data_IF_289394519356
#
_entry.id   IF_289394519356
#
_cell.length_a   1.000
_cell.length_b   1.000
_cell.length_c   1.000
_cell.angle_alpha   90.00
_cell.angle_beta   90.00
_cell.angle_gamma   90.00
#
_symmetry.space_group_name_H-M   'P 1'
#
loop_
_entity.id
_entity.type
_entity.pdbx_description
1 polymer ?
#
# COMPACT_ATOMS: atom_id res chain seq x y z
N UNK A 1 -8.38 -25.80 28.29
CA UNK A 1 -8.43 -24.15 28.04
C UNK A 1 -7.19 -23.46 27.36
N UNK A 2 -6.37 -23.86 27.92
CA UNK A 2 -4.60 -23.35 27.26
C UNK A 2 -4.75 -23.44 26.05
N UNK A 3 -4.56 -25.26 25.50
CA UNK A 3 -4.95 -25.54 24.04
C UNK A 3 -5.70 -25.12 23.24
N UNK A 4 -6.62 -24.28 23.53
CA UNK A 4 -7.92 -23.98 22.53
C UNK A 4 -7.20 -22.57 22.61
N UNK A 5 -6.58 -21.86 23.33
CA UNK A 5 -5.56 -20.51 22.81
C UNK A 5 -4.47 -20.89 22.06
N UNK A 6 -3.59 -21.76 22.23
CA UNK A 6 -2.88 -22.28 21.18
C UNK A 6 -3.35 -22.24 19.87
N UNK A 7 -4.67 -22.84 19.82
CA UNK A 7 -5.00 -23.40 18.40
C UNK A 7 -5.07 -22.21 17.59
N UNK A 8 -6.28 -21.03 18.24
CA UNK A 8 -6.60 -19.75 18.47
C UNK A 8 -5.25 -19.15 17.50
N UNK A 9 -4.16 -19.09 18.26
CA UNK A 9 -3.12 -18.30 17.57
C UNK A 9 -1.95 -19.17 16.18
N UNK A 10 -2.73 -20.69 16.20
CA UNK A 10 -2.20 -21.09 14.92
C UNK A 10 -3.06 -20.87 13.92
N UNK A 11 -4.38 -20.67 14.03
CA UNK A 11 -5.17 -20.04 13.13
C UNK A 11 -4.49 -18.66 12.46
N UNK A 12 -4.86 -17.82 13.85
CA UNK A 12 -4.86 -16.22 13.43
C UNK A 12 -3.23 -16.46 12.79
N UNK A 13 -1.85 -17.29 13.17
CA UNK A 13 -0.84 -16.94 12.49
C UNK A 13 -0.42 -18.07 11.07
N UNK A 14 -1.82 -18.79 10.97
CA UNK A 14 -2.28 -19.05 9.43
C UNK A 14 -2.47 -17.68 8.70
N UNK A 15 -3.03 -16.60 9.18
CA UNK A 15 -3.79 -15.94 8.30
C UNK A 15 -2.45 -14.92 7.66
N UNK A 16 -1.45 -14.69 8.28
CA UNK A 16 -0.70 -13.68 7.74
C UNK A 16 -0.01 -14.67 6.65
N UNK A 17 0.04 -15.82 6.59
CA UNK A 17 0.35 -16.47 5.19
C UNK A 17 -0.60 -15.97 4.33
N UNK A 18 -1.43 -15.76 4.49
CA UNK A 18 -2.52 -15.32 3.23
C UNK A 18 -2.45 -13.67 3.24
N UNK A 19 -1.44 -13.01 3.62
CA UNK A 19 -1.49 -11.62 3.87
C UNK A 19 -2.23 -10.81 4.87
N UNK A 20 -3.16 -11.57 5.34
CA UNK A 20 -3.77 -10.46 6.58
C UNK A 20 -2.94 -10.06 7.67
N UNK A 21 -3.18 -9.03 7.77
CA UNK A 21 -2.26 -8.46 8.69
C UNK A 21 -2.65 -8.39 10.11
N UNK A 22 -2.34 -8.61 11.40
CA UNK A 22 -2.82 -8.60 12.71
C UNK A 22 -2.00 -7.66 13.84
N UNK A 23 -3.04 -6.90 14.48
CA UNK A 23 -2.81 -6.01 14.84
C UNK A 23 -3.03 -5.83 16.49
N UNK A 24 -2.86 -5.60 17.97
CA UNK A 24 -3.34 -5.59 18.96
C UNK A 24 -3.63 -4.09 19.44
N UNK A 25 -5.22 -4.29 20.07
CA UNK A 25 -5.41 -3.08 20.55
C UNK A 25 -6.01 -3.53 21.76
N UNK A 26 -5.60 -2.96 23.26
CA UNK A 26 -5.50 -3.82 24.24
C UNK A 26 -5.45 -3.05 25.33
N UNK A 27 -6.32 -2.89 26.81
CA UNK A 27 -6.00 -2.26 27.56
C UNK A 27 -5.29 -2.79 28.80
N UNK A 28 -3.96 -2.89 28.87
CA UNK A 28 -2.85 -3.11 29.42
C UNK A 28 -2.01 -2.38 29.74
N UNK A 29 -0.64 -2.81 30.39
CA UNK A 29 0.33 -2.15 30.53
C UNK A 29 0.99 -2.94 29.33
N UNK A 30 1.59 -1.75 28.65
CA UNK A 30 2.53 -2.53 27.07
C UNK A 30 3.71 -3.27 27.09
N UNK A 31 4.38 -2.88 28.61
CA UNK A 31 5.52 -3.36 28.77
C UNK A 31 5.31 -5.03 29.39
N UNK A 32 4.17 -5.11 30.01
CA UNK A 32 4.05 -6.35 30.57
C UNK A 32 3.51 -7.29 29.86
N UNK A 33 2.76 -6.66 28.41
CA UNK A 33 1.85 -7.14 27.76
C UNK A 33 2.71 -7.80 26.27
N UNK A 34 3.80 -7.30 25.88
CA UNK A 34 4.99 -7.22 25.17
C UNK A 34 5.83 -8.62 26.23
N UNK A 35 6.40 -7.95 27.36
CA UNK A 35 7.16 -9.13 27.81
C UNK A 35 6.63 -10.73 27.81
N UNK A 36 5.23 -10.95 28.33
CA UNK A 36 4.58 -12.04 27.88
C UNK A 36 4.23 -12.62 26.67
N UNK A 37 4.01 -11.69 25.40
CA UNK A 37 4.16 -12.17 24.22
C UNK A 37 5.63 -12.70 24.04
N UNK A 38 6.64 -12.17 24.05
CA UNK A 38 8.23 -12.45 24.09
C UNK A 38 9.22 -13.90 24.55
N UNK A 39 8.29 -13.67 25.90
CA UNK A 39 9.08 -14.40 26.81
C UNK A 39 8.54 -15.69 27.25
N UNK A 40 6.84 -16.29 26.93
CA UNK A 40 6.21 -17.21 27.30
C UNK A 40 6.48 -18.37 26.23
N UNK A 41 7.05 -19.46 26.75
CA UNK A 41 7.02 -20.52 25.65
C UNK A 41 5.92 -21.23 25.24
N UNK A 42 5.05 -21.51 25.49
CA UNK A 42 3.82 -21.50 24.84
C UNK A 42 3.57 -20.77 23.93
N UNK A 43 3.43 -19.53 24.00
CA UNK A 43 3.21 -18.75 22.74
C UNK A 43 3.75 -19.20 21.87
N UNK A 44 2.88 -18.75 20.28
CA UNK A 44 2.68 -19.09 19.04
C UNK A 44 3.20 -17.77 18.29
N UNK A 45 2.31 -16.92 18.66
CA UNK A 45 2.49 -15.52 18.03
C UNK A 45 3.27 -14.84 18.89
N UNK A 46 4.07 -13.59 18.28
CA UNK A 46 5.26 -13.38 18.48
C UNK A 46 5.19 -12.09 18.38
N UNK A 47 5.84 -10.67 19.27
CA UNK A 47 6.12 -9.30 18.64
C UNK A 47 6.01 -9.36 17.29
N UNK A 48 7.08 -9.75 16.34
CA UNK A 48 7.54 -9.73 14.84
C UNK A 48 6.02 -9.80 14.24
N UNK A 49 5.04 -11.01 14.72
CA UNK A 49 3.69 -11.18 13.60
C UNK A 49 2.94 -10.12 13.99
N UNK A 50 3.01 -9.06 14.60
CA UNK A 50 2.04 -8.03 14.49
C UNK A 50 2.52 -6.64 13.72
N UNK A 51 1.50 -5.83 12.67
CA UNK A 51 1.76 -4.85 12.17
C UNK A 51 1.88 -3.71 12.58
N UNK A 52 1.48 -3.45 13.88
CA UNK A 52 1.21 -3.15 14.95
C UNK A 52 0.38 -2.83 16.20
N UNK A 53 0.66 -2.24 16.78
CA UNK A 53 -0.34 -2.61 18.37
C UNK A 53 -0.75 -1.21 18.96
N UNK A 54 -1.52 -0.85 19.61
CA UNK A 54 -1.84 0.09 20.99
C UNK A 54 -2.23 -0.69 22.37
N UNK A 55 -1.36 -0.67 23.11
CA UNK A 55 -1.60 -1.66 24.44
C UNK A 55 -1.49 -0.22 25.60
N UNK A 56 -2.61 0.52 25.59
CA UNK A 56 -2.95 1.37 26.62
C UNK A 56 -4.00 1.32 27.30
N UNK A 57 -4.76 2.33 28.46
CA UNK A 57 -5.83 2.30 29.14
C UNK A 57 -6.69 3.53 28.29
N UNK A 58 -6.58 3.91 27.11
CA UNK A 58 -7.23 4.71 25.99
C UNK A 58 -8.51 3.77 25.72
N UNK A 59 -9.23 4.26 24.90
CA UNK A 59 -10.74 3.98 24.39
C UNK A 59 -10.09 2.78 22.70
N UNK A 60 -10.54 1.93 22.59
CA UNK A 60 -10.03 0.96 21.79
C UNK A 60 -10.66 1.72 20.54
N UNK A 61 -11.82 2.57 20.24
CA UNK A 61 -12.04 3.25 18.78
C UNK A 61 -10.78 4.08 18.67
N UNK A 62 -10.49 5.23 19.75
CA UNK A 62 -9.47 5.46 19.44
C UNK A 62 -7.89 5.09 18.99
N UNK A 63 -7.77 4.12 19.72
CA UNK A 63 -6.89 2.86 19.09
C UNK A 63 -6.82 2.79 17.76
N UNK A 64 -7.97 2.17 17.86
CA UNK A 64 -8.20 1.10 16.30
C UNK A 64 -7.85 2.47 14.79
N UNK A 65 -8.66 3.92 15.11
CA UNK A 65 -8.64 4.61 13.81
C UNK A 65 -7.13 5.03 14.23
N UNK A 66 -6.07 5.32 15.11
CA UNK A 66 -4.65 5.59 15.22
C UNK A 66 -3.67 4.30 14.37
N UNK A 67 -4.54 3.18 14.87
CA UNK A 67 -3.09 2.32 13.90
C UNK A 67 -3.65 1.74 12.71
N UNK A 68 -5.22 1.92 12.32
CA UNK A 68 -5.45 1.51 11.21
C UNK A 68 -4.83 3.11 10.13
N UNK A 69 -5.19 4.44 10.45
CA UNK A 69 -4.44 5.46 9.83
C UNK A 69 -2.64 5.18 9.76
N UNK A 70 -1.88 5.19 10.63
CA UNK A 70 -0.72 4.56 11.17
C UNK A 70 -0.46 3.42 10.11
N UNK A 71 -1.12 2.43 9.47
CA UNK A 71 -0.91 1.40 8.79
C UNK A 71 -1.46 2.11 7.65
N UNK A 72 -1.85 3.18 6.94
CA UNK A 72 -2.47 3.55 5.59
C UNK A 72 -3.47 2.16 5.31
N UNK A 73 -4.03 2.24 6.08
CA UNK A 73 -5.31 1.06 5.96
C UNK A 73 -6.68 2.15 5.88
N UNK A 74 -7.58 1.14 5.19
CA UNK A 74 -9.28 1.98 5.42
C UNK A 74 -9.66 1.09 6.51
N UNK A 75 -10.98 1.48 7.41
CA UNK A 75 -11.49 1.29 8.07
C UNK A 75 -12.22 -0.32 7.73
N UNK A 76 -12.80 -0.03 6.53
CA UNK A 76 -13.37 -0.72 6.03
C UNK A 76 -12.74 -2.21 5.60
N UNK A 77 -11.25 -2.35 5.56
CA UNK A 77 -10.64 -3.55 5.68
C UNK A 77 -10.13 -4.12 7.23
N UNK A 78 -10.73 -3.54 8.29
CA UNK A 78 -10.67 -4.50 9.51
C UNK A 78 -11.76 -5.21 10.03
N UNK A 79 -11.02 -5.88 10.77
CA UNK A 79 -11.72 -6.86 11.63
C UNK A 79 -11.41 -6.99 12.71
N UNK A 80 -12.51 -6.09 13.61
CA UNK A 80 -12.50 -6.20 15.53
C UNK A 80 -12.85 -7.66 15.76
N UNK A 81 -11.96 -7.93 16.89
CA UNK A 81 -12.11 -9.41 16.99
C UNK A 81 -12.16 -9.23 18.78
N UNK A 82 -13.10 -9.24 20.31
CA UNK A 82 -12.69 -9.11 21.57
C UNK A 82 -13.40 -9.80 22.08
N UNK A 83 -12.97 -10.62 23.10
CA UNK A 83 -13.92 -11.10 24.33
C UNK A 83 -14.93 -10.61 24.98
N UNK A 84 -14.87 -9.14 25.08
CA UNK A 84 -15.11 -8.66 25.76
C UNK A 84 -16.90 -7.94 24.71
N UNK A 85 -17.91 -7.88 25.29
CA UNK A 85 -19.05 -7.53 24.11
C UNK A 85 -19.64 -6.44 24.33
N UNK A 86 -19.44 -5.69 25.45
CA UNK A 86 -18.99 -4.48 25.43
C UNK A 86 -17.82 -3.28 25.02
N UNK A 87 -16.85 -3.75 24.87
CA UNK A 87 -15.94 -3.22 23.71
C UNK A 87 -15.84 -3.68 21.96
N UNK A 88 -16.96 -4.48 21.63
CA UNK A 88 -17.43 -5.14 20.51
C UNK A 88 -18.73 -3.89 20.00
N UNK A 89 -19.30 -3.73 20.97
CA UNK A 89 -20.57 -3.03 21.17
C UNK A 89 -20.36 -1.31 20.78
N UNK A 90 -19.08 -0.93 21.14
CA UNK A 90 -18.72 0.18 21.38
C UNK A 90 -17.67 0.37 20.00
N UNK A 91 -16.97 0.00 19.63
CA UNK A 91 -16.30 -0.38 17.88
C UNK A 91 -17.92 -0.30 16.59
N UNK A 92 -18.44 -1.41 17.47
CA UNK A 92 -19.60 -1.83 15.95
C UNK A 92 -20.18 -0.18 16.05
N UNK A 93 -21.07 0.47 17.21
CA UNK A 93 -21.45 1.78 17.08
C UNK A 93 -20.53 3.01 16.57
N UNK A 94 -19.28 3.11 17.02
CA UNK A 94 -18.53 4.06 16.31
C UNK A 94 -17.42 4.27 15.12
N UNK A 95 -17.95 3.05 14.82
CA UNK A 95 -17.02 2.53 13.66
C UNK A 95 -17.83 1.77 12.73
N UNK A 96 -18.80 2.04 12.02
CA UNK A 96 -19.80 1.04 11.22
C UNK A 96 -18.95 0.45 10.29
N UNK A 97 -17.94 1.11 9.68
CA UNK A 97 -16.98 0.66 8.45
C UNK A 97 -16.21 -0.61 8.97
N UNK A 98 -15.97 -0.85 10.45
CA UNK A 98 -15.28 -2.06 10.65
C UNK A 98 -16.29 -3.56 11.15
N UNK A 99 -15.78 -4.07 10.71
CA UNK A 99 -16.19 -5.73 10.62
C UNK A 99 -15.92 -5.73 11.95
N UNK A 100 -17.19 -6.37 12.87
CA UNK A 100 -17.21 -6.42 14.22
C UNK A 100 -18.07 -7.69 14.53
N UNK A 101 -17.08 -9.09 13.80
CA UNK A 101 -18.56 -10.35 14.21
C UNK A 101 -18.77 -10.66 15.86
N UNK A 102 -20.11 -11.34 15.66
CA UNK A 102 -20.67 -12.04 16.67
C UNK A 102 -19.30 -13.27 17.19
N UNK A 103 -19.16 -12.81 18.45
CA UNK A 103 -18.14 -13.43 18.88
C UNK A 103 -18.22 -14.60 20.22
N UNK A 104 -17.73 -16.16 20.27
CA UNK A 104 -18.29 -16.84 20.93
C UNK A 104 -17.88 -16.43 22.59
N UNK A 105 -18.28 -17.04 23.83
CA UNK A 105 -17.94 -17.03 24.78
C UNK A 105 -16.97 -17.95 25.40
N UNK A 106 -16.83 -18.79 24.57
CA UNK A 106 -15.55 -20.16 25.13
C UNK A 106 -14.84 -20.04 24.10
N UNK A 107 -13.53 -19.81 24.30
CA UNK A 107 -12.21 -20.10 24.00
C UNK A 107 -12.07 -21.77 22.85
N UNK A 108 -12.75 -22.47 23.39
CA UNK A 108 -12.84 -23.80 22.68
C UNK A 108 -13.38 -23.18 21.33
N UNK A 109 -13.98 -22.34 20.82
CA UNK A 109 -14.82 -22.11 19.72
C UNK A 109 -14.32 -20.93 18.87
N UNK A 110 -13.15 -20.58 19.61
CA UNK A 110 -12.27 -19.45 18.72
C UNK A 110 -12.24 -19.33 17.31
N UNK A 111 -10.77 -20.93 17.68
CA UNK A 111 -10.30 -21.35 16.30
C UNK A 111 -11.46 -21.54 15.51
N UNK A 112 -12.74 -22.40 15.26
CA UNK A 112 -14.03 -22.28 14.42
C UNK A 112 -14.31 -21.52 14.14
N UNK A 113 -14.95 -20.03 15.18
CA UNK A 113 -15.21 -18.84 14.39
C UNK A 113 -14.53 -17.94 13.61
N UNK A 114 -13.38 -18.23 13.44
CA UNK A 114 -12.02 -17.43 12.40
C UNK A 114 -12.15 -18.29 11.33
N UNK A 115 -12.72 -19.92 11.20
CA UNK A 115 -12.62 -20.49 9.76
C UNK A 115 -14.21 -19.80 9.14
N UNK A 116 -15.26 -19.46 9.91
CA UNK A 116 -16.60 -19.59 9.22
C UNK A 116 -16.31 -17.64 8.93
N UNK A 117 -15.45 -17.10 9.17
CA UNK A 117 -15.31 -15.46 8.87
C UNK A 117 -14.86 -15.70 6.97
N UNK A 118 -15.80 -15.44 6.54
CA UNK A 118 -15.51 -16.15 4.90
C UNK A 118 -14.92 -14.85 4.42
N UNK A 119 -14.92 -12.94 5.22
CA UNK A 119 -14.53 -12.09 5.04
C UNK A 119 -12.84 -11.98 4.46
N UNK A 120 -12.06 -13.14 4.82
CA UNK A 120 -10.82 -13.45 4.91
C UNK A 120 -10.48 -14.31 3.80
N UNK A 121 -11.51 -14.78 2.38
CA UNK A 121 -11.53 -15.49 1.43
C UNK A 121 -10.33 -14.66 0.58
N UNK A 122 -9.54 -15.38 -0.05
CA UNK A 122 -8.85 -14.52 -1.03
C UNK A 122 -9.16 -15.61 -2.16
N UNK A 123 -9.35 -15.31 -3.41
CA UNK A 123 -9.63 -15.89 -4.86
C UNK A 123 -8.49 -16.32 -5.42
N UNK A 124 -7.16 -15.59 -4.80
CA UNK A 124 -5.71 -16.34 -5.33
C UNK A 124 -4.74 -15.47 -4.37
N UNK A 125 -3.68 -16.43 -3.91
CA UNK A 125 -2.85 -16.13 -2.60
C UNK A 125 -1.69 -15.91 -4.15
N UNK A 126 -0.56 -14.90 -3.48
CA UNK A 126 0.31 -14.53 -4.81
C UNK A 126 1.39 -14.07 -3.31
N UNK A 127 2.67 -14.83 -4.10
CA UNK A 127 4.31 -14.85 -3.66
C UNK A 127 3.90 -13.24 -2.60
N UNK A 128 3.41 -12.70 -3.16
CA UNK A 128 3.44 -11.29 -2.52
C UNK A 128 2.53 -11.30 -1.01
N UNK A 129 1.64 -12.05 -0.97
CA UNK A 129 1.07 -12.10 0.14
C UNK A 129 1.70 -12.43 1.01
N UNK A 130 2.54 -13.93 1.08
CA UNK A 130 3.47 -14.58 1.60
C UNK A 130 4.51 -13.79 2.56
N UNK A 131 4.65 -12.21 1.80
CA UNK A 131 6.34 -11.49 1.86
C UNK A 131 5.02 -10.33 2.98
N UNK A 132 3.91 -10.33 3.04
CA UNK A 132 3.34 -9.34 3.47
C UNK A 132 3.48 -9.00 4.73
N UNK A 133 3.74 -9.93 5.64
CA UNK A 133 4.03 -10.02 7.60
C UNK A 133 5.04 -9.34 7.25
N UNK A 134 6.26 -10.06 6.58
CA UNK A 134 7.68 -9.48 6.89
C UNK A 134 7.77 -7.32 6.36
N UNK A 135 6.77 -7.35 5.29
CA UNK A 135 6.92 -6.12 4.99
C UNK A 135 6.64 -4.76 6.13
N UNK A 136 5.14 -5.34 6.43
CA UNK A 136 5.10 -4.49 7.83
C UNK A 136 6.18 -4.24 9.44
N UNK A 137 6.35 -5.51 9.30
CA UNK A 137 8.17 -5.50 10.33
C UNK A 137 8.74 -4.87 9.69
N UNK A 138 9.64 -4.78 8.65
CA UNK A 138 10.30 -3.44 8.45
C UNK A 138 9.48 -2.36 8.32
N UNK A 139 8.45 -1.87 8.11
CA UNK A 139 7.75 -0.49 7.93
C UNK A 139 7.75 -0.10 9.13
N UNK A 140 7.44 -0.82 10.52
CA UNK A 140 7.84 -0.46 12.00
C UNK A 140 8.85 -0.15 12.43
N UNK A 141 10.04 -0.65 11.43
CA UNK A 141 10.87 -0.53 12.24
C UNK A 141 11.58 0.81 10.85
N UNK A 142 11.09 1.05 10.01
CA UNK A 142 11.79 2.59 9.03
C UNK A 142 10.78 3.68 10.00
N UNK A 143 9.59 3.42 10.47
CA UNK A 143 9.41 4.54 11.62
C UNK A 143 10.05 4.83 12.55
N UNK A 144 10.23 3.64 13.90
CA UNK A 144 11.06 3.63 14.55
C UNK A 144 12.46 4.55 14.42
N UNK A 145 13.10 4.28 13.03
CA UNK A 145 14.40 5.28 12.63
C UNK A 145 13.86 6.51 12.01
N UNK A 146 12.95 6.99 11.86
CA UNK A 146 12.30 7.67 11.05
C UNK A 146 12.60 8.93 12.25
N UNK A 147 11.75 8.50 13.24
CA UNK A 147 11.63 9.39 14.59
C UNK A 147 13.22 10.22 15.16
N UNK A 148 14.02 9.26 14.85
CA UNK A 148 15.48 10.24 14.84
C UNK A 148 15.73 11.16 14.06
N UNK A 149 15.45 11.27 12.67
CA UNK A 149 15.67 12.57 12.13
C UNK A 149 14.76 13.61 11.99
N UNK A 150 15.37 14.45 11.49
CA UNK A 150 15.41 16.10 11.85
C UNK A 150 14.26 16.78 9.89
N UNK A 151 14.25 16.24 9.19
CA UNK A 151 13.70 16.18 8.09
C UNK A 151 13.03 14.88 7.10
N UNK A 152 12.25 14.65 6.52
CA UNK A 152 11.70 13.57 5.92
C UNK A 152 13.08 13.38 4.65
N UNK A 153 13.65 14.39 3.62
CA UNK A 153 14.14 13.97 2.50
C UNK A 153 15.64 13.64 3.79
N UNK A 154 15.93 13.91 4.65
CA UNK A 154 17.42 13.32 5.45
C UNK A 154 16.73 11.86 5.66
N UNK A 155 15.70 11.42 6.19
CA UNK A 155 15.54 9.99 6.38
C UNK A 155 15.11 9.35 4.88
N UNK A 156 14.94 9.98 4.22
CA UNK A 156 14.10 8.69 2.98
C UNK A 156 15.51 8.84 2.38
N UNK A 157 16.56 9.79 2.43
CA UNK A 157 18.39 9.74 2.02
C UNK A 157 18.74 7.94 2.58
N UNK A 158 18.15 7.52 3.87
CA UNK A 158 18.92 6.80 4.65
C UNK A 158 18.12 5.37 3.95
N UNK A 159 17.14 5.36 3.50
CA UNK A 159 16.24 4.07 3.09
C UNK A 159 17.29 3.59 1.90
N UNK A 160 18.02 4.51 1.25
CA UNK A 160 18.44 3.81 0.03
C UNK A 160 17.44 3.37 -1.30
N UNK A 161 16.26 3.92 -1.67
CA UNK A 161 15.35 3.72 -2.29
C UNK A 161 16.01 3.35 -3.80
N UNK A 162 15.56 2.10 -4.10
CA UNK A 162 15.55 1.87 -5.42
C UNK A 162 14.24 1.55 -5.91
N UNK A 163 14.19 1.79 -7.03
CA UNK A 163 12.98 1.82 -8.36
C UNK A 163 13.09 1.23 -9.55
N UNK A 164 12.71 -0.16 -9.84
CA UNK A 164 12.85 -0.19 -10.66
C UNK A 164 11.65 -0.06 -12.04
N UNK A 165 11.80 0.67 -13.04
CA UNK A 165 10.75 0.54 -13.72
C UNK A 165 10.80 -0.46 -15.07
N UNK A 166 9.77 -0.81 -15.64
CA UNK A 166 10.02 -1.94 -16.41
C UNK A 166 8.41 -1.82 -17.23
N UNK A 167 8.76 -1.93 -18.52
CA UNK A 167 7.40 -1.87 -19.46
C UNK A 167 6.35 -3.34 -19.26
N UNK A 168 4.93 -3.25 -19.43
CA UNK A 168 4.05 -3.91 -18.88
C UNK A 168 4.42 -5.21 -20.02
N UNK A 169 4.34 -6.08 -19.27
CA UNK A 169 4.48 -8.03 -19.88
C UNK A 169 4.04 -8.64 -19.59
N UNK A 170 4.09 -10.06 -20.29
CA UNK A 170 3.05 -10.85 -20.15
C UNK A 170 3.47 -11.55 -18.53
N UNK A 171 4.54 -11.42 -17.89
CA UNK A 171 5.40 -11.23 -16.82
C UNK A 171 4.38 -10.51 -15.57
N UNK A 172 4.13 -9.71 -15.72
CA UNK A 172 3.76 -8.82 -15.07
C UNK A 172 2.39 -7.95 -14.88
N UNK A 173 1.55 -8.70 -16.14
CA UNK A 173 0.00 -8.14 -17.02
C UNK A 173 -0.84 -8.36 -15.60
N UNK A 174 -0.61 -9.46 -15.19
CA UNK A 174 -1.70 -9.89 -13.85
C UNK A 174 -1.49 -9.32 -12.68
N UNK A 175 -0.41 -8.80 -11.76
CA UNK A 175 -0.10 -7.81 -10.98
C UNK A 175 -0.19 -6.68 -11.34
N UNK A 176 -0.05 -5.81 -12.42
CA UNK A 176 -0.74 -5.08 -12.77
C UNK A 176 -2.55 -4.54 -12.71
N UNK A 177 -2.65 -5.56 -13.62
CA UNK A 177 -3.98 -5.98 -12.94
C UNK A 177 -4.91 -5.70 -11.95
N UNK A 178 -4.30 -6.72 -11.09
CA UNK A 178 -4.80 -6.67 -9.39
C UNK A 178 -4.47 -5.21 -8.81
N UNK A 179 -3.26 -4.83 -8.97
CA UNK A 179 -2.81 -3.55 -8.38
C UNK A 179 -3.45 -2.26 -8.24
N UNK A 180 -4.08 -2.07 -10.43
CA UNK A 180 -5.32 -1.40 -10.61
C UNK A 180 -6.68 -1.48 -9.59
N UNK A 181 -7.04 -3.07 -9.34
CA UNK A 181 -8.53 -2.94 -9.11
C UNK A 181 -8.36 -2.80 -7.70
N UNK A 182 -7.47 -3.21 -7.00
CA UNK A 182 -7.15 -3.21 -5.61
C UNK A 182 -7.04 -2.35 -5.21
N UNK A 183 -6.65 -1.00 -5.80
CA UNK A 183 -6.03 0.17 -5.29
C UNK A 183 -6.73 1.53 -5.24
N UNK A 184 -7.37 1.94 -4.32
CA UNK A 184 -8.83 2.89 -3.88
C UNK A 184 -7.67 4.24 -3.68
N UNK A 185 -6.91 4.36 -2.93
CA UNK A 185 -6.64 5.89 -2.31
C UNK A 185 -5.71 6.60 -3.65
N UNK A 186 -4.52 5.89 -4.36
CA UNK A 186 -3.86 6.92 -4.62
C UNK A 186 -3.73 5.84 -6.77
N UNK A 187 -5.35 6.29 -6.58
CA UNK A 187 -5.70 5.46 -7.83
C UNK A 187 -6.39 6.91 -8.81
N UNK A 188 -6.05 7.13 -9.81
CA UNK A 188 -6.59 8.94 -10.43
C UNK A 188 -7.69 8.28 -11.82
N UNK A 189 -7.80 7.04 -12.08
CA UNK A 189 -8.84 7.06 -12.93
C UNK A 189 -9.86 5.52 -12.61
N UNK A 190 -9.35 5.11 -11.42
CA UNK A 190 -10.24 3.63 -10.80
C UNK A 190 -11.17 2.88 -12.17
N UNK A 191 -10.29 3.02 -12.86
CA UNK A 191 -10.71 1.43 -14.20
C UNK A 191 -10.83 0.37 -13.02
N UNK A 192 -11.32 -0.37 -14.66
CA UNK A 192 -11.36 -1.89 -13.60
C UNK A 192 -11.27 -2.97 -14.95
N UNK A 193 -9.85 -3.05 -14.87
CA UNK A 193 -9.45 -4.09 -16.26
C UNK A 193 -9.13 -5.28 -15.89
N UNK A 194 -9.36 -6.44 -16.57
CA UNK A 194 -9.06 -7.81 -17.25
C UNK A 194 -7.60 -7.89 -16.95
N UNK A 195 -6.65 -9.11 -16.69
CA UNK A 195 -5.09 -8.78 -17.47
C UNK A 195 -5.27 -9.08 -18.65
N UNK A 196 -6.35 -9.14 -19.59
CA UNK A 196 -6.57 -9.48 -21.34
C UNK A 196 -6.96 -8.20 -21.48
N UNK A 197 -7.69 -7.07 -21.22
CA UNK A 197 -8.07 -5.67 -21.11
C UNK A 197 -6.66 -4.66 -21.50
N UNK A 198 -6.17 -5.31 -19.93
CA UNK A 198 -4.62 -4.55 -19.99
C UNK A 198 -3.93 -4.35 -21.04
N UNK A 199 -3.14 -6.25 -21.28
CA UNK A 199 -2.76 -6.43 -22.40
C UNK A 199 -2.72 -5.72 -23.74
N UNK A 200 -4.83 -5.87 -23.92
CA UNK A 200 -4.67 -5.38 -25.25
C UNK A 200 -4.83 -4.13 -25.44
N UNK A 201 -5.01 -3.02 -24.32
CA UNK A 201 -4.86 -1.28 -24.15
C UNK A 201 -3.75 -1.14 -23.63
N UNK A 202 -2.57 -1.89 -23.79
CA UNK A 202 -1.09 -1.51 -23.63
C UNK A 202 -0.73 -2.10 -25.03
N UNK A 203 -1.21 -2.39 -26.10
CA UNK A 203 -0.65 -3.04 -27.15
C UNK A 203 -0.89 -1.88 -28.20
N UNK A 204 -1.59 -1.15 -28.08
CA UNK A 204 -2.21 0.42 -28.83
C UNK A 204 -0.72 0.66 -28.88
N UNK A 205 -0.48 1.07 -30.29
CA UNK A 205 0.93 1.98 -30.64
C UNK A 205 0.95 3.28 -30.14
N UNK A 206 -0.10 4.01 -29.78
CA UNK A 206 -0.07 5.04 -28.51
C UNK A 206 0.03 5.36 -27.29
N UNK A 207 0.28 4.04 -27.09
CA UNK A 207 0.03 3.76 -25.40
C UNK A 207 1.32 3.34 -24.77
N UNK A 208 1.60 3.67 -23.71
CA UNK A 208 2.94 3.11 -23.04
C UNK A 208 1.91 2.89 -21.99
N UNK A 209 2.37 1.47 -21.18
CA UNK A 209 2.51 1.15 -19.39
C UNK A 209 3.58 0.84 -18.94
N UNK A 210 4.26 1.22 -17.71
CA UNK A 210 5.18 0.80 -17.09
C UNK A 210 4.23 0.15 -15.89
N UNK A 211 5.52 -0.36 -15.25
CA UNK A 211 5.05 -1.29 -13.79
C UNK A 211 6.49 -0.94 -12.77
N UNK A 212 5.87 -0.48 -11.88
CA UNK A 212 7.53 0.23 -10.71
C UNK A 212 7.57 -0.55 -9.73
N UNK A 213 8.54 -1.44 -9.66
CA UNK A 213 8.98 -2.25 -8.33
C UNK A 213 9.71 -1.20 -7.44
N UNK A 214 9.76 -1.38 -6.18
CA UNK A 214 9.77 -0.78 -5.39
C UNK A 214 11.08 -1.60 -3.97
N UNK A 215 12.06 -1.07 -3.94
CA UNK A 215 12.86 -1.68 -2.33
C UNK A 215 13.81 -1.01 -2.17
N UNK A 216 14.15 -0.62 -0.82
CA UNK A 216 14.77 0.16 0.17
C UNK A 216 15.93 -0.98 1.09
N UNK A 217 16.62 -0.53 1.58
CA UNK A 217 17.36 -1.38 2.79
C UNK A 217 16.44 -2.29 3.71
N UNK A 218 15.13 -1.94 4.05
CA UNK A 218 14.28 -2.78 4.90
C UNK A 218 13.45 -3.79 4.35
N UNK A 219 13.77 -3.87 3.08
CA UNK A 219 12.93 -4.83 2.17
C UNK A 219 12.26 -4.37 0.57
N UNK A 220 12.11 -5.54 0.24
CA UNK A 220 11.15 -5.18 -1.43
C UNK A 220 9.41 -5.04 -0.73
N UNK A 221 9.52 -3.89 -1.46
CA UNK A 221 7.75 -3.90 -1.45
C UNK A 221 7.00 -4.06 -2.83
N UNK A 222 7.73 -5.26 -3.66
CA UNK A 222 7.50 -5.60 -4.76
C UNK A 222 7.08 -4.65 -5.93
N UNK A 223 6.36 -5.51 -6.77
CA UNK A 223 5.15 -4.55 -8.08
C UNK A 223 4.83 -3.79 -7.52
N UNK A 224 4.55 -2.39 -7.20
CA UNK A 224 3.90 -1.19 -6.13
C UNK A 224 3.59 0.21 -6.92
N UNK A 225 3.91 0.10 -8.03
CA UNK A 225 3.33 1.36 -9.30
C UNK A 225 2.66 0.99 -10.55
N UNK A 226 1.80 1.34 -10.60
CA UNK A 226 1.69 1.24 -12.75
C UNK A 226 1.23 2.37 -13.29
N UNK A 227 1.79 2.85 -14.20
CA UNK A 227 1.94 3.95 -14.65
C UNK A 227 1.38 4.09 -16.19
N UNK A 228 0.39 4.55 -16.67
CA UNK A 228 -0.13 4.27 -18.25
C UNK A 228 -0.73 5.96 -19.05
N UNK A 229 0.02 5.52 -19.90
CA UNK A 229 0.30 7.01 -20.84
C UNK A 229 -0.68 6.28 -22.22
N UNK A 230 -1.11 7.56 -22.94
CA UNK A 230 -1.86 7.40 -24.38
C UNK A 230 -1.20 8.76 -24.50
N UNK A 231 -0.66 8.67 -26.00
CA UNK A 231 0.17 9.74 -27.17
C UNK A 231 -1.44 9.99 -27.57
N UNK A 232 -1.99 11.71 -27.76
CA UNK A 232 -2.73 11.97 -28.85
C UNK A 232 -2.54 13.56 -29.53
N UNK A 233 -2.18 13.47 -30.75
CA UNK A 233 -1.95 14.64 -31.47
C UNK A 233 -0.84 15.77 -30.84
N UNK A 234 0.27 15.27 -30.60
CA UNK A 234 1.54 15.53 -30.12
C UNK A 234 1.63 16.01 -28.61
N UNK A 235 -0.07 15.57 -27.70
CA UNK A 235 0.20 15.56 -26.57
C UNK A 235 -0.39 13.96 -25.54
N UNK A 236 0.60 14.51 -24.30
CA UNK A 236 0.49 12.87 -23.49
C UNK A 236 -0.67 12.89 -22.39
N UNK A 237 -1.92 12.00 -22.66
CA UNK A 237 -2.60 11.62 -21.25
C UNK A 237 -1.90 10.45 -20.20
N UNK A 238 -2.21 10.68 -18.95
CA UNK A 238 -1.77 9.71 -18.30
C UNK A 238 -3.24 9.17 -18.38
N UNK A 239 -3.67 7.95 -18.20
CA UNK A 239 -4.79 6.90 -17.98
C UNK A 239 -4.95 6.21 -17.00
N UNK A 240 -3.84 5.71 -16.48
CA UNK A 240 -3.62 5.55 -15.16
C UNK A 240 -2.36 5.82 -13.97
N UNK A 241 -2.47 6.50 -13.00
CA UNK A 241 -1.27 6.44 -12.29
C UNK A 241 -2.07 5.61 -10.65
N UNK A 242 -1.43 4.81 -10.41
CA UNK A 242 -1.62 3.69 -9.42
C UNK A 242 -0.35 3.46 -8.25
N UNK A 243 -0.57 3.39 -7.49
CA UNK A 243 0.60 3.09 -6.61
C UNK A 243 -0.32 2.90 -4.81
N UNK A 244 0.53 1.93 -4.75
CA UNK A 244 0.23 0.66 -3.55
C UNK A 244 0.69 1.65 -1.99
N UNK A 245 -0.18 1.90 -1.10
CA UNK A 245 -0.08 2.53 -0.06
C UNK A 245 0.90 2.43 0.41
N UNK A 246 1.64 1.38 0.10
CA UNK A 246 2.84 0.91 0.97
C UNK A 246 4.15 1.75 0.76
N UNK A 247 4.04 2.28 -0.51
CA UNK A 247 5.16 3.07 -1.34
C UNK A 247 4.89 4.46 -1.05
N UNK A 248 3.77 5.27 -0.74
CA UNK A 248 3.21 6.62 -0.59
C UNK A 248 3.79 6.99 0.14
N UNK A 249 4.22 8.76 -0.03
CA UNK A 249 4.81 9.26 0.39
C UNK A 249 6.58 9.14 1.03
N UNK A 250 6.97 8.24 -0.08
CA UNK A 250 8.55 7.91 -0.51
C UNK A 250 9.18 8.15 -1.56
N UNK A 251 8.52 9.47 -2.11
CA UNK A 251 8.64 10.01 -3.26
C UNK A 251 8.47 9.38 -4.66
N UNK A 252 8.04 8.27 -4.24
CA UNK A 252 7.68 7.10 -5.82
C UNK A 252 7.10 7.66 -6.41
N UNK A 253 5.84 8.52 -6.38
CA UNK A 253 4.57 9.22 -6.41
C UNK A 253 5.62 10.32 -7.92
N UNK A 254 6.47 11.01 -7.24
CA UNK A 254 7.30 11.96 -8.12
C UNK A 254 8.08 11.27 -9.14
N UNK A 255 8.80 10.29 -8.89
CA UNK A 255 9.75 9.50 -9.46
C UNK A 255 8.96 9.04 -10.95
N UNK A 256 7.88 8.35 -10.41
CA UNK A 256 6.24 8.29 -11.88
C UNK A 256 6.12 8.89 -12.57
N UNK A 257 5.99 10.63 -12.04
CA UNK A 257 5.64 11.32 -12.68
C UNK A 257 6.52 12.09 -13.80
N UNK A 258 8.29 11.73 -12.94
CA UNK A 258 9.31 12.50 -13.47
C UNK A 258 9.72 11.44 -14.91
N UNK A 259 9.21 9.73 -14.77
CA UNK A 259 9.61 8.80 -15.76
C UNK A 259 8.81 9.47 -16.79
N UNK A 260 7.06 9.35 -16.82
CA UNK A 260 5.95 10.13 -18.09
C UNK A 260 6.79 11.18 -18.49
N UNK A 261 7.44 12.46 -17.93
CA UNK A 261 7.26 13.50 -18.43
C UNK A 261 8.63 13.49 -19.49
N UNK A 262 9.81 12.26 -18.98
CA UNK A 262 10.97 12.30 -19.48
C UNK A 262 10.55 11.22 -20.86
N UNK A 263 9.92 10.75 -20.74
CA UNK A 263 9.49 10.71 -21.87
C UNK A 263 8.78 11.06 -22.82
N UNK A 264 7.72 11.25 -22.94
CA UNK A 264 7.36 12.35 -22.97
C UNK A 264 8.19 13.57 -24.25
N UNK A 265 9.45 13.78 -23.43
CA UNK A 265 10.35 15.13 -23.97
C UNK A 265 11.17 14.40 -24.23
N UNK A 266 11.25 13.58 -24.76
CA UNK A 266 12.35 12.82 -25.48
C UNK A 266 12.04 12.55 -26.59
N UNK A 267 10.23 12.09 -26.73
CA UNK A 267 9.65 12.53 -27.88
C UNK A 267 8.98 13.82 -28.75
N UNK A 268 9.31 15.13 -28.39
CA UNK A 268 9.11 16.22 -29.07
C UNK A 268 7.36 16.55 -28.64
N UNK A 269 7.33 15.71 -27.72
CA UNK A 269 5.42 16.16 -26.99
C UNK A 269 5.30 17.79 -26.45
N UNK A 270 4.38 18.20 -26.20
CA UNK A 270 4.11 19.68 -25.81
C UNK A 270 4.16 19.33 -24.97
N UNK A 271 3.05 18.86 -23.94
CA UNK A 271 2.39 18.46 -22.56
C UNK A 271 1.71 17.60 -22.67
N UNK A 272 1.84 17.10 -20.96
CA UNK A 272 1.17 15.89 -20.69
C UNK A 272 -0.15 16.35 -19.63
N UNK A 273 -1.04 15.49 -19.76
CA UNK A 273 -1.91 16.16 -19.01
C UNK A 273 -2.59 14.78 -17.94
N UNK A 274 -3.44 14.78 -16.72
CA UNK A 274 -4.07 14.06 -16.13
C UNK A 274 -5.25 14.16 -15.84
N UNK A 275 -6.00 13.42 -15.71
CA UNK A 275 -7.71 13.60 -15.40
C UNK A 275 -8.09 12.90 -14.13
N UNK A 276 -8.08 13.21 -13.09
CA UNK A 276 -8.50 12.51 -11.53
C UNK A 276 -9.78 12.12 -11.37
N UNK A 277 -10.53 11.09 -11.73
CA UNK A 277 -11.88 10.29 -11.54
C UNK A 277 -12.18 10.53 -9.78
N UNK A 278 -12.86 11.29 -9.42
CA UNK A 278 -13.30 11.35 -7.96
C UNK A 278 -14.07 10.29 -7.24
N UNK A 279 -14.05 9.83 -6.12
CA UNK A 279 -14.30 8.88 -5.82
C UNK A 279 -14.00 9.19 -3.98
N UNK A 280 -15.09 8.42 -3.01
CA UNK A 280 -14.76 9.15 -1.45
C UNK A 280 -13.25 8.28 -1.19
N UNK A 281 -12.87 7.86 -1.69
CA UNK A 281 -11.29 6.87 -1.58
C UNK A 281 -10.65 7.21 -1.88
N UNK A 282 -10.45 8.28 -2.97
CA UNK A 282 -9.11 8.59 -3.65
C UNK A 282 -8.62 9.68 -3.46
N UNK A 283 -9.36 10.81 -2.76
CA UNK A 283 -8.75 12.33 -2.25
C UNK A 283 -6.83 11.56 -2.36
N UNK A 284 -6.83 11.06 -1.25
CA UNK A 284 -4.96 11.42 -1.72
C UNK A 284 -4.63 11.39 -3.21
N UNK A 285 -5.09 10.89 -3.76
CA UNK A 285 -4.77 11.10 -5.32
C UNK A 285 -4.58 12.62 -5.75
N UNK A 286 -5.96 13.21 -5.41
CA UNK A 286 -6.33 14.47 -5.87
C UNK A 286 -5.08 15.47 -5.08
N UNK A 287 -4.96 14.97 -3.98
CA UNK A 287 -4.11 16.07 -3.23
C UNK A 287 -2.57 15.78 -3.53
N UNK A 288 -2.50 14.95 -3.91
CA UNK A 288 -1.20 14.43 -4.78
C UNK A 288 -1.30 15.54 -5.72
N UNK A 289 -2.05 15.31 -6.79
CA UNK A 289 -2.06 16.26 -7.71
C UNK A 289 -1.76 17.51 -7.82
N UNK A 290 -2.39 17.95 -6.72
CA UNK A 290 -2.46 19.76 -6.56
C UNK A 290 -1.64 19.97 -5.95
N UNK A 291 -0.19 19.13 -5.36
CA UNK A 291 0.91 19.43 -4.74
C UNK A 291 2.04 19.58 -5.54
N UNK A 292 1.88 18.50 -6.73
CA UNK A 292 2.97 18.54 -7.42
C UNK A 292 3.49 19.03 -8.52
N UNK A 293 2.55 20.15 -8.70
CA UNK A 293 3.48 21.32 -9.19
C UNK A 293 2.56 21.33 -10.68
N UNK A 294 1.92 20.24 -11.15
CA UNK A 294 0.82 20.49 -12.39
C UNK A 294 -0.10 21.50 -11.91
N UNK A 295 -0.34 22.39 -12.79
CA UNK A 295 -1.55 23.64 -13.07
C UNK A 295 -2.44 23.01 -13.09
N UNK A 296 -3.85 23.04 -12.33
CA UNK A 296 -5.16 22.53 -12.71
C UNK A 296 -6.15 23.45 -13.44
N UNK A 297 -6.03 22.79 -14.46
CA UNK A 297 -6.66 23.85 -15.86
C UNK A 297 -7.98 23.49 -15.68
N UNK A 298 -8.66 22.65 -15.23
CA UNK A 298 -10.01 22.12 -14.96
C UNK A 298 -10.35 21.84 -13.08
N UNK A 299 -11.25 21.80 -13.50
CA UNK A 299 -11.82 20.60 -11.80
C UNK A 299 -11.36 19.39 -11.97
N UNK A 300 -10.29 19.08 -11.20
CA UNK A 300 -9.59 17.88 -11.18
C UNK A 300 -8.74 17.93 -12.16
N UNK A 301 -8.61 18.19 -13.22
CA UNK A 301 -7.71 18.19 -14.09
C UNK A 301 -6.11 19.29 -14.28
N UNK A 302 -5.10 18.16 -14.25
CA UNK A 302 -3.83 19.04 -14.50
C UNK A 302 -3.13 18.67 -15.32
N UNK A 303 -2.04 19.75 -15.88
CA UNK A 303 -1.43 20.18 -16.86
C UNK A 303 0.10 20.12 -16.29
N UNK A 304 1.04 19.77 -17.12
CA UNK A 304 2.23 19.92 -17.09
C UNK A 304 3.08 20.49 -18.20
N UNK A 305 3.48 21.29 -18.59
CA UNK A 305 4.29 21.82 -19.90
C UNK A 305 5.72 21.00 -19.83
N UNK A 306 5.74 19.99 -20.98
CA UNK A 306 6.97 19.30 -21.05
C UNK A 306 8.22 20.30 -21.40
N UNK A 307 8.00 21.71 -21.87
CA UNK A 307 9.26 22.75 -21.41
C UNK A 307 10.31 22.56 -20.62
N UNK A 308 9.42 22.18 -19.59
CA UNK A 308 10.60 21.80 -18.08
C UNK A 308 10.91 20.48 -17.53
N UNK A 309 11.97 19.89 -16.72
CA UNK A 309 11.77 19.26 -17.34
C UNK A 309 11.07 18.37 -15.26
N UNK A 310 10.64 17.45 -14.60
CA UNK A 310 9.87 17.09 -13.34
C UNK A 310 11.09 16.68 -12.57
N UNK A 311 10.78 17.49 -11.04
CA UNK A 311 11.87 17.33 -10.29
C UNK A 311 12.05 16.15 -9.38
N UNK A 312 13.37 15.03 -9.44
CA UNK A 312 13.08 13.88 -9.23
C UNK A 312 14.21 13.83 -7.47
N UNK A 313 13.94 13.24 -6.59
CA UNK A 313 14.87 13.38 -5.66
C UNK A 313 16.50 12.31 -5.87
N UNK A 314 17.50 13.62 -5.81
CA UNK A 314 18.62 12.53 -5.96
C UNK A 314 18.78 11.36 -5.52
N UNK A 315 18.41 11.06 -4.41
CA UNK A 315 18.59 9.88 -3.56
C UNK A 315 17.49 8.69 -4.09
N UNK A 316 17.09 8.64 -4.67
CA UNK A 316 16.51 7.42 -5.85
C UNK A 316 17.20 7.01 -6.33
N UNK A 317 17.31 6.22 -6.11
CA UNK A 317 18.11 4.92 -7.30
C UNK A 317 16.82 4.39 -8.27
N UNK A 318 16.65 5.31 -10.06
CA UNK A 318 15.93 4.89 -10.79
C UNK A 318 16.91 3.98 -11.90
N UNK A 319 16.33 2.74 -11.93
CA UNK A 319 16.56 1.96 -13.09
C UNK A 319 15.48 1.76 -14.43
N UNK A 320 15.75 1.66 -15.64
CA UNK A 320 15.03 1.44 -16.49
C UNK A 320 15.05 -0.11 -16.96
N UNK A 321 14.40 -1.31 -16.42
CA UNK A 321 15.36 -2.32 -17.06
C UNK A 321 16.40 -2.49 -16.52
N UNK A 322 17.35 -3.16 -17.38
CA UNK A 322 18.96 -3.40 -16.31
C UNK A 322 19.71 -2.52 -16.55
N UNK A 323 19.56 -1.10 -16.84
CA UNK A 323 20.19 0.63 -17.31
C UNK A 323 19.71 1.58 -16.14
N UNK A 324 20.71 1.90 -15.67
CA UNK A 324 20.31 3.45 -15.10
C UNK A 324 19.72 4.53 -15.94
N UNK A 325 18.93 5.21 -15.13
CA UNK A 325 17.96 6.18 -15.85
C UNK A 325 18.71 7.14 -16.30
N UNK A 326 19.88 7.22 -16.06
CA UNK A 326 20.31 8.17 -16.81
C UNK A 326 21.44 8.03 -18.49
N UNK A 327 21.28 6.99 -18.45
CA UNK A 327 21.92 6.14 -19.19
C UNK A 327 21.00 5.88 -20.70
N UNK A 328 19.47 6.29 -20.75
CA UNK A 328 18.81 6.16 -21.40
C UNK A 328 18.72 7.31 -22.27
N UNK A 329 19.45 8.23 -22.01
CA UNK A 329 19.78 9.46 -22.71
C UNK A 329 20.05 9.59 -24.32
N UNK A 330 20.37 7.91 -24.92
CA UNK A 330 20.84 7.82 -26.29
C UNK A 330 19.81 7.10 -26.88
N UNK A 331 18.46 6.80 -26.76
CA UNK A 331 17.99 6.32 -27.75
C UNK A 331 17.16 6.92 -28.17
#
# INVERSE_FOLDING_TARGET
MGEAYLDFQRVLKSFLNRGILLSMVSKNQESVALAALENHPEMVLRPGDFAGWRINWRDKVENIVELVSELNLGLQSVVFIDDNPAERARVAEALPEVLVPQWPESPLSYAAALYELRCFDTLSLTEEDLKRAQMYAGERKRRAEARVFTSLDEWLKTLMIRIEVEELSPENVDRAAQLINKTNQMNLATRRLSPAQLRDWAAQENHKMWTLRVRDKLGDSGLSGVLGLEVRDGHAVISDFVLSCRVIGRKVEETMLATAIDYCRLRGLSEITASHAPTPKNEPCLAFFRNSGFEEIETHAFRWPLSKPYPVPEYIQVTCGDKPRQLQNSL
#
